data_IF_391770307662
#
_entry.id   IF_391770307662
#
_cell.length_a   1.000
_cell.length_b   1.000
_cell.length_c   1.000
_cell.angle_alpha   90.00
_cell.angle_beta   90.00
_cell.angle_gamma   90.00
#
_symmetry.space_group_name_H-M   'P 1'
#
loop_
_entity.id
_entity.type
_entity.pdbx_description
1 polymer ?
#
# COMPACT_ATOMS: atom_id res chain seq x y z
N UNK A 1 7.98 -15.66 -4.80
CA UNK A 1 8.24 -14.59 -4.12
C UNK A 1 9.25 -13.63 -5.41
N UNK A 2 8.71 -12.43 -5.92
CA UNK A 2 9.38 -12.19 -7.00
C UNK A 2 10.11 -10.98 -6.83
N UNK A 3 10.87 -11.41 -5.62
CA UNK A 3 12.02 -10.13 -4.92
C UNK A 3 13.11 -9.96 -6.04
N UNK A 4 13.07 -10.30 -6.90
CA UNK A 4 13.79 -9.47 -7.70
C UNK A 4 13.33 -7.88 -8.86
N UNK A 5 11.91 -8.56 -9.17
CA UNK A 5 11.31 -7.60 -10.15
C UNK A 5 10.77 -6.42 -9.39
N UNK A 6 10.66 -6.50 -7.87
CA UNK A 6 10.28 -5.53 -6.32
C UNK A 6 11.51 -4.34 -6.22
N UNK A 7 13.08 -5.17 -6.50
CA UNK A 7 14.22 -4.69 -6.07
C UNK A 7 14.78 -3.77 -7.07
N UNK A 8 13.98 -4.33 -8.69
CA UNK A 8 14.70 -3.87 -9.62
C UNK A 8 13.65 -2.34 -9.92
N UNK A 9 12.45 -2.43 -9.75
CA UNK A 9 11.69 -1.29 -9.64
C UNK A 9 11.72 -0.56 -8.59
N UNK A 10 12.01 -0.85 -7.21
CA UNK A 10 12.48 0.31 -6.73
C UNK A 10 13.36 0.96 -6.56
N UNK A 11 14.22 0.42 -6.84
CA UNK A 11 16.04 0.56 -7.72
C UNK A 11 15.89 1.98 -8.56
N UNK A 12 15.13 1.21 -9.61
CA UNK A 12 14.97 2.00 -10.97
C UNK A 12 13.93 3.36 -10.78
N UNK A 13 12.77 3.20 -9.71
CA UNK A 13 12.12 4.30 -8.93
C UNK A 13 12.85 5.36 -8.63
N UNK A 14 14.20 5.22 -7.40
CA UNK A 14 15.07 5.65 -6.82
C UNK A 14 15.72 6.38 -8.04
N UNK A 15 16.16 6.12 -8.99
CA UNK A 15 17.36 6.48 -9.72
C UNK A 15 16.82 7.52 -10.44
N UNK A 16 15.78 7.42 -11.03
CA UNK A 16 14.68 8.57 -11.63
C UNK A 16 14.70 9.93 -10.68
N UNK A 17 14.34 9.57 -9.24
CA UNK A 17 14.62 11.11 -8.59
C UNK A 17 15.44 11.34 -8.13
N UNK A 18 16.61 10.61 -8.13
CA UNK A 18 17.80 10.94 -8.02
C UNK A 18 18.68 11.70 -9.06
N UNK A 19 18.39 11.46 -10.38
CA UNK A 19 18.90 11.81 -11.63
C UNK A 19 18.04 13.00 -11.58
N UNK A 20 16.77 13.59 -11.14
CA UNK A 20 15.75 14.24 -11.49
C UNK A 20 16.28 15.68 -10.11
N UNK A 21 16.89 15.27 -9.08
CA UNK A 21 17.21 15.67 -8.21
C UNK A 21 18.73 16.57 -8.32
N UNK A 22 19.58 15.82 -9.42
CA UNK A 22 20.75 16.08 -9.93
C UNK A 22 20.22 17.53 -10.61
N UNK A 23 19.31 16.94 -11.78
CA UNK A 23 19.08 18.23 -12.90
C UNK A 23 18.86 19.74 -12.12
N UNK A 24 18.06 19.73 -11.17
CA UNK A 24 17.16 20.56 -10.56
C UNK A 24 18.37 21.04 -9.60
N UNK A 25 19.09 20.37 -8.79
CA UNK A 25 20.00 21.01 -7.82
C UNK A 25 21.24 20.70 -7.07
N UNK A 26 21.72 19.80 -8.76
CA UNK A 26 23.03 19.37 -8.68
C UNK A 26 23.22 18.39 -7.55
N UNK A 27 24.27 18.45 -7.17
CA UNK A 27 24.94 16.83 -6.47
C UNK A 27 24.15 16.81 -4.84
N UNK A 28 23.52 18.59 -4.57
CA UNK A 28 22.61 18.32 -3.48
C UNK A 28 21.62 18.26 -2.71
N UNK A 29 21.13 18.54 -4.62
CA UNK A 29 19.66 17.81 -4.70
C UNK A 29 19.59 16.23 -4.80
N UNK A 30 20.65 15.78 -5.66
CA UNK A 30 20.92 14.20 -5.55
C UNK A 30 20.85 13.97 -4.43
N UNK A 31 21.42 13.98 -3.46
CA UNK A 31 21.72 13.88 -1.97
C UNK A 31 20.50 13.37 -1.64
N UNK A 32 19.71 14.93 -1.37
CA UNK A 32 18.21 15.25 -0.90
C UNK A 32 17.21 14.13 -1.68
N UNK A 33 17.12 13.90 -3.01
CA UNK A 33 16.24 13.01 -3.66
C UNK A 33 16.71 11.69 -3.23
N UNK A 34 17.80 11.42 -2.24
CA UNK A 34 18.06 9.70 -2.39
C UNK A 34 17.72 9.41 -1.35
N UNK A 35 18.11 10.46 0.05
CA UNK A 35 17.29 10.13 0.91
C UNK A 35 16.06 10.59 0.94
N UNK A 36 15.63 11.00 0.74
CA UNK A 36 13.83 11.37 0.20
C UNK A 36 13.42 9.88 -0.31
N UNK A 37 14.18 9.35 -1.55
CA UNK A 37 13.62 8.55 -2.29
C UNK A 37 13.83 7.07 -0.87
N UNK A 38 14.65 7.05 -0.49
CA UNK A 38 15.09 5.69 0.38
C UNK A 38 14.01 5.81 1.93
N UNK A 39 13.65 7.04 2.00
CA UNK A 39 12.13 6.90 3.05
C UNK A 39 11.23 6.76 2.60
N UNK A 40 10.83 7.21 1.69
CA UNK A 40 9.86 6.84 0.85
C UNK A 40 9.34 5.49 0.50
N UNK A 41 10.61 4.74 -0.33
CA UNK A 41 10.33 3.17 -0.61
C UNK A 41 9.87 2.83 0.79
N UNK A 42 10.85 2.77 2.01
CA UNK A 42 10.38 2.15 2.98
C UNK A 42 9.23 2.38 3.77
N UNK A 43 8.89 3.67 3.31
CA UNK A 43 7.21 3.67 3.95
C UNK A 43 6.30 3.31 3.21
N UNK A 44 6.55 3.32 1.98
CA UNK A 44 5.22 2.61 1.31
C UNK A 44 5.89 0.98 0.90
N UNK A 45 6.82 0.23 1.15
CA UNK A 45 6.69 -1.01 1.31
C UNK A 45 6.38 -1.89 2.84
N UNK A 46 6.37 -1.16 3.97
CA UNK A 46 6.04 -1.32 4.88
C UNK A 46 4.25 -0.69 5.59
N UNK A 47 3.92 0.27 4.93
CA UNK A 47 2.84 0.82 5.63
C UNK A 47 2.12 1.20 4.11
N UNK A 48 2.48 0.70 3.03
CA UNK A 48 1.47 0.45 1.59
C UNK A 48 -0.19 0.47 2.29
N UNK A 49 -0.53 -0.39 2.82
CA UNK A 49 -2.07 -0.84 3.31
C UNK A 49 -2.60 0.13 4.12
N UNK A 50 -1.66 1.00 5.09
CA UNK A 50 -2.12 1.81 5.69
C UNK A 50 -2.48 3.11 4.57
N UNK A 51 -1.37 3.31 3.88
CA UNK A 51 -1.39 4.60 2.96
C UNK A 51 -3.01 4.44 1.84
N UNK A 52 -2.91 3.26 1.16
CA UNK A 52 -4.25 2.93 0.60
C UNK A 52 -5.42 3.48 1.26
N UNK A 53 -5.68 2.61 2.29
CA UNK A 53 -7.00 2.69 3.03
C UNK A 53 -7.37 4.05 3.25
N UNK A 54 -6.37 5.25 3.58
CA UNK A 54 -6.34 6.18 3.97
C UNK A 54 -6.48 6.85 2.24
N UNK A 55 -5.83 6.76 1.77
CA UNK A 55 -5.69 7.68 0.65
C UNK A 55 -7.70 7.40 -0.17
N UNK A 56 -8.25 6.15 -0.19
CA UNK A 56 -9.38 5.74 -0.20
C UNK A 56 -10.54 5.98 0.37
N UNK A 57 -10.03 7.06 1.50
CA UNK A 57 -11.25 7.02 2.89
C UNK A 57 -11.79 5.88 3.08
N UNK A 58 -11.34 4.41 3.35
CA UNK A 58 -12.04 3.79 3.37
C UNK A 58 -12.75 3.33 5.18
N UNK A 59 -13.66 3.05 5.08
CA UNK A 59 -14.32 2.86 6.16
C UNK A 59 -14.59 1.53 6.60
N UNK A 60 -14.16 1.21 8.06
CA UNK A 60 -14.10 -0.17 8.42
C UNK A 60 -15.58 -0.66 8.37
N UNK A 61 -15.54 -1.91 8.10
CA UNK A 61 -16.99 -2.64 8.39
C UNK A 61 -16.54 -3.32 9.95
N UNK A 62 -17.57 -3.66 10.60
CA UNK A 62 -17.92 -4.32 11.77
C UNK A 62 -19.23 -5.36 11.64
N UNK A 63 -19.06 -6.18 12.67
CA UNK A 63 -20.28 -6.95 12.82
C UNK A 63 -21.74 -6.08 13.00
N UNK A 64 -21.48 -4.85 13.64
CA UNK A 64 -22.84 -4.19 13.81
C UNK A 64 -23.38 -3.62 12.15
N UNK A 65 -22.37 -2.42 11.75
CA UNK A 65 -22.31 -1.97 10.19
C UNK A 65 -22.94 -2.83 9.28
N UNK A 66 -21.92 -3.80 9.19
CA UNK A 66 -22.76 -4.28 7.74
C UNK A 66 -22.86 -6.13 8.17
N UNK A 67 -23.84 -6.75 8.88
CA UNK A 67 -23.39 -8.02 9.49
C UNK A 67 -23.54 -9.00 8.12
N UNK A 68 -23.87 -8.70 7.18
CA UNK A 68 -24.03 -9.37 5.86
C UNK A 68 -22.35 -9.69 5.38
N UNK A 69 -21.88 -8.49 5.16
CA UNK A 69 -20.50 -8.74 4.42
C UNK A 69 -19.40 -9.27 5.59
N UNK A 70 -19.70 -8.88 7.09
CA UNK A 70 -18.77 -8.60 8.07
C UNK A 70 -18.67 -10.60 8.04
N UNK A 71 -20.32 -11.11 7.92
CA UNK A 71 -20.60 -12.59 8.49
C UNK A 71 -19.49 -13.87 6.69
N UNK A 72 -19.72 -13.22 5.97
CA UNK A 72 -19.34 -13.44 4.79
C UNK A 72 -17.77 -13.95 5.07
N UNK A 73 -17.17 -12.71 5.27
CA UNK A 73 -15.66 -12.56 5.29
C UNK A 73 -15.24 -13.89 6.01
N UNK A 74 -16.19 -13.57 7.42
CA UNK A 74 -15.85 -15.07 8.72
C UNK A 74 -16.22 -15.77 8.19
N UNK A 75 -16.65 -16.39 7.85
CA UNK A 75 -16.83 -18.03 6.94
C UNK A 75 -15.97 -18.42 6.04
N UNK A 76 -15.45 -17.11 5.25
CA UNK A 76 -14.48 -17.78 4.49
C UNK A 76 -13.17 -17.81 5.09
N UNK A 77 -12.84 -16.60 6.32
CA UNK A 77 -11.96 -17.42 6.93
C UNK A 77 -11.72 -17.93 8.08
N UNK A 78 -12.93 -18.95 8.56
CA UNK A 78 -12.87 -19.50 9.43
C UNK A 78 -12.76 -21.48 8.35
N UNK A 79 -13.35 -21.09 7.20
CA UNK A 79 -12.99 -22.16 6.21
C UNK A 79 -11.68 -22.22 5.98
N UNK A 80 -10.69 -21.06 5.52
CA UNK A 80 -9.15 -20.95 5.35
C UNK A 80 -8.54 -21.13 6.64
N UNK A 81 -8.88 -21.30 7.85
CA UNK A 81 -8.54 -21.36 9.19
C UNK A 81 -7.68 -19.72 9.30
N UNK A 82 -8.05 -19.12 8.87
CA UNK A 82 -6.87 -17.27 9.04
C UNK A 82 -7.66 -16.85 10.40
N UNK A 83 -7.10 -15.85 11.37
CA UNK A 83 -7.58 -15.34 11.78
C UNK A 83 -8.62 -13.99 11.24
N UNK A 84 -9.49 -13.60 11.62
CA UNK A 84 -10.40 -12.36 10.92
C UNK A 84 -10.06 -11.56 10.63
N UNK A 85 -9.86 -10.99 9.22
CA UNK A 85 -9.05 -9.88 8.21
C UNK A 85 -9.69 -8.50 9.02
N UNK A 86 -9.26 -7.32 8.94
CA UNK A 86 -10.35 -6.31 9.02
C UNK A 86 -10.80 -5.82 7.50
N UNK A 87 -12.28 -5.58 7.82
CA UNK A 87 -12.96 -5.74 6.51
C UNK A 87 -13.16 -4.13 6.61
N UNK A 88 -13.10 -3.22 5.16
CA UNK A 88 -13.42 -2.15 4.55
C UNK A 88 -13.76 -1.65 3.55
N UNK A 89 -14.89 -1.03 3.58
CA UNK A 89 -15.73 -0.48 2.28
C UNK A 89 -15.30 0.65 1.96
N UNK A 90 -14.32 0.97 0.48
CA UNK A 90 -14.40 1.97 0.10
C UNK A 90 -15.56 2.73 -1.08
N UNK A 91 -15.97 4.02 -0.36
CA UNK A 91 -16.93 4.55 -1.54
C UNK A 91 -16.42 5.13 -2.57
N UNK A 92 -16.64 4.03 -4.13
CA UNK A 92 -16.31 4.04 -5.21
C UNK A 92 -17.19 3.47 -5.93
N UNK A 93 -17.46 4.48 -7.48
CA UNK A 93 -18.56 4.18 -8.00
C UNK A 93 -18.28 2.78 -8.91
N UNK A 94 -17.18 2.39 -8.91
CA UNK A 94 -15.94 1.26 -9.62
C UNK A 94 -16.37 0.44 -8.96
N UNK A 95 -16.34 -0.99 -9.65
CA UNK A 95 -16.69 -2.16 -8.35
C UNK A 95 -15.25 -3.02 -8.93
N UNK A 96 -14.61 -2.52 -6.90
CA UNK A 96 -13.70 -3.24 -7.29
C UNK A 96 -12.95 -4.11 -5.92
N UNK A 97 -12.72 -5.01 -5.92
CA UNK A 97 -12.09 -5.34 -4.14
C UNK A 97 -10.70 -5.97 -4.30
N UNK A 98 -9.98 -6.15 -3.18
CA UNK A 98 -8.72 -6.11 -3.03
C UNK A 98 -8.30 -6.44 -1.82
N UNK A 99 -7.23 -7.26 -1.23
CA UNK A 99 -6.54 -7.93 -0.01
C UNK A 99 -5.24 -7.40 -0.04
N UNK A 100 -4.98 -6.80 1.17
CA UNK A 100 -3.51 -6.81 1.63
C UNK A 100 -2.94 -7.37 2.86
N UNK A 101 -1.83 -8.11 2.96
CA UNK A 101 -1.14 -8.79 3.92
C UNK A 101 0.23 -9.60 4.12
#
# INVERSE_FOLDING_TARGET
MNNMKTTLLLATLTAILVVLGDMIGGRSGMMIMFVISMGMNFMSYWFSDKIVLAQYNAQQVTAQSNPKLYGMVERLAKNGKLPMPKVYIIPSDVPNAFATG
#
